data_IF_190756365385
#
_entry.id   IF_190756365385
#
_cell.length_a   1.000
_cell.length_b   1.000
_cell.length_c   1.000
_cell.angle_alpha   90.00
_cell.angle_beta   90.00
_cell.angle_gamma   90.00
#
_symmetry.space_group_name_H-M   'P 1'
#
loop_
_entity.id
_entity.type
_entity.pdbx_description
1 polymer ?
#
# COMPACT_ATOMS: atom_id res chain seq x y z
N UNK A 1 25.35 -9.90 14.53
CA UNK A 1 25.01 -9.10 13.32
C UNK A 1 23.96 -8.55 13.28
N UNK A 2 23.13 -7.48 13.83
CA UNK A 2 22.22 -6.83 14.27
C UNK A 2 21.86 -5.53 14.49
N UNK A 3 23.03 -4.87 14.10
CA UNK A 3 22.90 -3.29 14.92
C UNK A 3 22.70 -2.43 13.70
N UNK A 4 22.72 -2.73 12.49
CA UNK A 4 22.54 -1.64 11.17
C UNK A 4 21.44 -1.38 10.72
N UNK A 5 20.43 -1.89 10.80
CA UNK A 5 19.02 -1.81 10.06
C UNK A 5 18.50 -0.93 10.62
N UNK A 6 18.31 -0.14 11.75
CA UNK A 6 17.96 0.85 12.93
C UNK A 6 18.36 1.86 12.29
N UNK A 7 19.50 1.62 12.77
CA UNK A 7 20.25 3.16 12.25
C UNK A 7 20.22 3.99 10.33
N UNK A 8 19.91 2.68 9.77
CA UNK A 8 19.43 3.30 8.59
C UNK A 8 18.25 4.10 8.28
N UNK A 9 17.15 3.56 8.75
CA UNK A 9 16.12 4.21 8.92
C UNK A 9 15.89 5.79 9.28
N UNK A 10 16.31 5.97 10.47
CA UNK A 10 16.60 7.09 11.30
C UNK A 10 17.42 8.35 10.61
N UNK A 11 17.95 7.74 9.75
CA UNK A 11 18.95 8.88 8.56
C UNK A 11 18.24 9.38 7.95
N UNK A 12 17.00 8.27 7.02
CA UNK A 12 16.24 8.98 6.39
C UNK A 12 14.70 10.40 6.35
N UNK A 13 14.77 10.06 7.58
CA UNK A 13 13.52 11.14 8.41
C UNK A 13 13.75 12.41 8.65
N UNK A 14 15.56 12.26 8.88
CA UNK A 14 15.76 14.13 8.88
C UNK A 14 15.90 14.66 8.22
N UNK A 15 15.91 14.39 6.73
CA UNK A 15 16.40 15.60 5.34
C UNK A 15 15.05 16.17 4.87
N UNK A 16 13.74 15.99 5.09
CA UNK A 16 12.58 16.20 4.88
C UNK A 16 11.86 17.56 5.36
N UNK A 17 12.71 18.37 6.21
CA UNK A 17 12.23 19.91 6.88
C UNK A 17 13.00 21.04 6.59
N UNK A 18 13.75 21.61 5.24
CA UNK A 18 14.23 22.50 5.47
C UNK A 18 13.95 22.93 4.34
N UNK A 19 13.04 24.15 3.52
CA UNK A 19 12.99 25.13 2.69
C UNK A 19 12.57 24.94 1.41
N UNK A 20 11.82 25.96 1.22
CA UNK A 20 11.41 26.95 0.28
C UNK A 20 10.34 28.04 0.20
N UNK A 21 10.71 29.10 1.18
CA UNK A 21 10.19 30.16 0.94
C UNK A 21 10.44 30.81 -0.39
N UNK A 22 9.90 31.56 -1.77
CA UNK A 22 10.34 31.95 -2.57
C UNK A 22 8.90 32.95 -3.01
N UNK A 23 9.50 34.13 -3.84
CA UNK A 23 8.58 35.38 -4.02
C UNK A 23 7.73 35.08 -4.91
N UNK A 24 6.76 36.21 -4.77
CA UNK A 24 5.71 36.33 -5.93
C UNK A 24 6.75 37.35 -7.41
N UNK A 25 6.45 37.85 -8.24
CA UNK A 25 6.88 38.60 -9.32
C UNK A 25 5.84 38.24 -10.55
N UNK A 26 4.80 39.53 -10.07
CA UNK A 26 4.10 40.12 -11.28
C UNK A 26 4.62 40.54 -12.48
N UNK A 27 4.22 40.10 -13.76
CA UNK A 27 3.90 40.71 -14.97
C UNK A 27 2.98 40.33 -15.75
N UNK A 28 2.69 41.98 -16.21
CA UNK A 28 1.77 41.76 -17.19
C UNK A 28 1.71 41.86 -18.61
N UNK A 29 0.23 41.86 -19.63
CA UNK A 29 1.15 41.19 -20.64
C UNK A 29 0.69 42.03 -21.66
N UNK A 30 1.34 41.45 -22.91
CA UNK A 30 1.82 42.55 -23.97
C UNK A 30 0.98 41.26 -25.17
N UNK A 31 0.40 42.03 -25.96
CA UNK A 31 -0.58 41.71 -27.06
C UNK A 31 0.22 41.34 -28.29
N UNK A 32 -0.25 40.21 -29.03
CA UNK A 32 0.35 40.26 -30.30
C UNK A 32 -0.33 38.51 -31.00
N UNK A 33 -0.81 39.20 -32.02
CA UNK A 33 -1.75 38.64 -33.33
C UNK A 33 -1.12 37.46 -33.88
N UNK A 34 -2.12 36.85 -34.09
CA UNK A 34 -2.69 35.47 -34.38
C UNK A 34 -2.04 35.19 -36.17
N UNK A 35 -1.25 34.14 -36.29
CA UNK A 35 -1.81 33.88 -37.97
C UNK A 35 -2.28 32.28 -37.55
N UNK A 36 -3.48 31.93 -38.12
CA UNK A 36 -4.35 31.25 -38.08
C UNK A 36 -3.25 29.80 -38.80
N UNK A 37 -3.20 28.65 -37.61
CA UNK A 37 -2.79 27.07 -37.95
C UNK A 37 -3.64 26.40 -38.69
N UNK A 38 -3.30 26.17 -39.50
CA UNK A 38 -4.22 24.66 -39.89
C UNK A 38 -3.68 23.62 -39.02
N UNK A 39 -5.02 23.10 -38.84
CA UNK A 39 -4.76 22.08 -37.82
C UNK A 39 -5.23 20.60 -38.62
N UNK A 40 -3.14 20.08 -38.46
CA UNK A 40 -2.93 19.29 -39.64
C UNK A 40 -3.55 18.16 -38.14
N UNK A 41 -4.56 17.20 -38.55
CA UNK A 41 -5.17 16.01 -37.84
C UNK A 41 -4.08 14.79 -37.94
N UNK A 42 -2.79 14.49 -36.67
CA UNK A 42 -2.29 13.55 -37.01
C UNK A 42 -3.02 12.52 -36.24
N UNK A 43 -3.50 11.67 -37.44
CA UNK A 43 -4.04 10.33 -37.79
C UNK A 43 -3.00 9.72 -36.73
N UNK A 44 -3.23 9.03 -35.65
CA UNK A 44 -2.84 8.43 -34.32
C UNK A 44 -2.56 6.95 -35.15
N UNK A 45 -1.40 7.25 -34.89
CA UNK A 45 -0.69 5.39 -35.05
C UNK A 45 -2.00 4.03 -34.47
N UNK A 46 -2.16 3.19 -35.18
CA UNK A 46 -3.60 2.71 -34.52
C UNK A 46 -2.60 1.95 -33.58
N UNK A 47 -1.79 0.58 -34.20
CA UNK A 47 -0.70 0.00 -32.66
C UNK A 47 -0.14 0.92 -31.70
N UNK A 48 -0.11 2.20 -31.88
CA UNK A 48 0.35 2.84 -30.33
C UNK A 48 -0.82 3.18 -29.51
N UNK A 49 -2.23 3.45 -30.15
CA UNK A 49 -3.70 3.29 -29.30
C UNK A 49 -4.14 1.96 -28.90
N UNK A 50 -3.79 0.51 -29.63
CA UNK A 50 -3.81 -0.13 -29.14
C UNK A 50 -3.18 -0.84 -27.28
N UNK A 51 -2.01 -0.37 -28.11
CA UNK A 51 -0.60 -0.93 -27.00
C UNK A 51 -1.13 0.43 -25.28
N UNK A 52 -1.89 1.61 -25.75
CA UNK A 52 -2.05 2.61 -24.86
C UNK A 52 -3.43 1.54 -24.08
N UNK A 53 -4.26 1.03 -24.61
CA UNK A 53 -5.58 0.61 -23.87
C UNK A 53 -5.00 -0.89 -23.14
N UNK A 54 -4.26 -1.40 -24.28
CA UNK A 54 -3.77 -2.77 -23.32
C UNK A 54 -3.35 -2.80 -21.98
N UNK A 55 -2.01 -1.25 -21.72
CA UNK A 55 -1.66 -1.21 -20.50
C UNK A 55 -2.44 -0.77 -19.38
N UNK A 56 -3.40 0.62 -19.72
CA UNK A 56 -4.59 0.70 -19.54
C UNK A 56 -5.55 -0.30 -18.64
N UNK A 57 -5.72 -0.95 -19.65
CA UNK A 57 -6.43 -2.18 -18.65
C UNK A 57 -5.53 -3.20 -17.83
N UNK A 58 -4.46 -3.12 -17.99
CA UNK A 58 -3.82 -4.14 -17.42
C UNK A 58 -3.55 -3.25 -15.96
N UNK A 59 -3.19 -2.03 -15.83
CA UNK A 59 -3.23 -1.14 -14.68
C UNK A 59 -4.45 -1.41 -14.13
N UNK A 60 -5.43 -0.79 -15.03
CA UNK A 60 -7.02 -1.41 -14.11
C UNK A 60 -6.75 -2.52 -13.04
N UNK A 61 -6.61 -3.53 -13.71
CA UNK A 61 -6.54 -4.98 -13.12
C UNK A 61 -5.80 -4.90 -12.02
N UNK A 62 -4.78 -5.02 -12.25
CA UNK A 62 -3.72 -4.70 -10.86
C UNK A 62 -4.23 -3.96 -9.81
N UNK A 63 -5.11 -2.61 -9.92
CA UNK A 63 -5.84 -1.83 -9.22
C UNK A 63 -7.02 -3.12 -8.20
N UNK A 64 -7.65 -3.51 -9.46
CA UNK A 64 -9.00 -4.16 -9.07
C UNK A 64 -8.90 -5.92 -8.24
N UNK A 65 -7.45 -6.07 -8.35
CA UNK A 65 -6.64 -7.11 -7.21
C UNK A 65 -6.60 -6.84 -6.31
N UNK A 66 -6.51 -5.79 -5.78
CA UNK A 66 -5.76 -5.43 -4.47
C UNK A 66 -7.26 -4.38 -3.53
N UNK A 67 -8.04 -4.26 -4.39
CA UNK A 67 -9.31 -3.41 -4.22
C UNK A 67 -10.31 -4.38 -3.35
N UNK A 68 -10.34 -5.67 -4.71
CA UNK A 68 -10.67 -7.13 -3.02
C UNK A 68 -10.31 -7.18 -2.16
N UNK A 69 -9.03 -7.28 -2.00
CA UNK A 69 -8.85 -7.33 -0.24
C UNK A 69 -8.66 -5.93 0.52
N UNK A 70 -8.85 -4.75 -0.09
CA UNK A 70 -9.81 -3.48 0.34
C UNK A 70 -11.27 -4.11 0.50
N UNK A 71 -12.13 -4.55 0.49
CA UNK A 71 -12.85 -5.08 0.64
C UNK A 71 -13.03 -5.88 2.21
N UNK A 72 -12.38 -7.16 2.04
CA UNK A 72 -11.93 -7.68 3.40
C UNK A 72 -11.33 -6.79 4.39
N UNK A 73 -10.82 -5.43 4.34
CA UNK A 73 -10.38 -4.78 5.43
C UNK A 73 -11.46 -4.18 5.64
N UNK A 74 -12.43 -3.78 4.92
CA UNK A 74 -13.35 -2.57 5.28
C UNK A 74 -14.38 -3.15 6.08
N UNK A 75 -14.75 -4.82 5.91
CA UNK A 75 -15.15 -5.49 6.67
C UNK A 75 -14.97 -5.45 7.98
N UNK A 76 -13.76 -6.07 8.45
CA UNK A 76 -12.99 -5.99 9.22
C UNK A 76 -13.12 -4.87 10.03
N UNK A 77 -12.61 -3.81 9.41
CA UNK A 77 -12.88 -1.89 10.13
C UNK A 77 -14.34 -1.76 10.58
N UNK A 78 -15.61 -2.35 9.86
CA UNK A 78 -16.48 -2.23 10.16
C UNK A 78 -17.12 -3.19 11.62
N UNK A 79 -16.91 -4.23 11.70
CA UNK A 79 -17.16 -5.03 12.60
C UNK A 79 -16.38 -4.55 13.73
N UNK A 80 -15.24 -4.20 14.30
CA UNK A 80 -14.60 -3.62 14.84
C UNK A 80 -14.70 -2.06 15.16
N UNK A 81 -15.29 -1.62 14.77
CA UNK A 81 -15.86 -0.38 14.64
C UNK A 81 -17.05 -0.62 15.29
N UNK A 82 -18.29 -1.21 14.93
CA UNK A 82 -19.41 -2.08 15.60
C UNK A 82 -19.05 -2.43 17.26
N UNK A 83 -18.00 -3.22 17.06
CA UNK A 83 -17.53 -3.94 18.43
C UNK A 83 -17.28 -2.96 19.59
N UNK A 84 -16.23 -1.62 19.18
CA UNK A 84 -15.86 -0.82 20.01
C UNK A 84 -17.08 0.42 20.42
N UNK A 85 -17.47 0.65 19.17
CA UNK A 85 -18.88 1.44 19.56
C UNK A 85 -20.28 0.68 20.58
N UNK A 86 -20.64 -0.43 20.46
CA UNK A 86 -21.43 -1.19 21.25
C UNK A 86 -20.76 -0.92 22.86
N UNK A 87 -19.78 -1.18 23.34
CA UNK A 87 -18.66 -1.31 24.16
C UNK A 87 -18.95 0.54 24.77
N UNK A 88 -18.54 1.38 24.30
CA UNK A 88 -18.58 2.88 24.54
C UNK A 88 -19.95 3.60 24.79
N UNK A 89 -20.85 2.39 24.28
CA UNK A 89 -22.59 3.13 24.36
C UNK A 89 -22.71 1.72 25.64
N UNK A 90 -22.07 1.15 26.20
CA UNK A 90 -22.12 0.71 27.94
C UNK A 90 -21.30 1.32 28.72
N UNK A 91 -20.70 2.39 28.38
CA UNK A 91 -19.68 3.13 29.21
C UNK A 91 -18.63 2.56 29.59
N UNK A 92 -17.87 1.26 29.00
CA UNK A 92 -16.76 0.03 29.26
C UNK A 92 -16.10 0.09 28.34
N UNK A 93 -15.12 0.42 28.91
CA UNK A 93 -13.77 0.80 28.11
C UNK A 93 -13.04 -0.56 27.71
N UNK A 94 -13.05 -1.35 26.29
CA UNK A 94 -12.79 -2.69 25.83
C UNK A 94 -11.52 -3.06 26.47
N UNK A 95 -11.50 -4.55 26.16
CA UNK A 95 -10.06 -4.78 27.05
C UNK A 95 -10.20 -6.09 25.84
N UNK A 96 -8.14 -6.60 25.97
CA UNK A 96 -8.14 -7.52 24.73
C UNK A 96 -8.74 -8.72 24.41
N UNK A 97 -9.66 -9.47 25.15
CA UNK A 97 -10.31 -10.12 25.10
C UNK A 97 -11.79 -10.10 24.85
N UNK A 98 -12.14 -8.52 24.87
CA UNK A 98 -13.34 -8.46 23.93
C UNK A 98 -13.27 -8.45 22.32
N UNK A 99 -11.73 -8.39 22.02
CA UNK A 99 -11.87 -8.22 20.43
C UNK A 99 -11.45 -9.74 19.80
N UNK A 100 -11.56 -11.16 20.91
CA UNK A 100 -12.31 -11.96 20.56
C UNK A 100 -13.40 -12.02 19.27
N UNK A 101 -14.03 -11.17 19.90
CA UNK A 101 -15.52 -11.26 19.11
C UNK A 101 -15.47 -11.24 17.37
N UNK A 102 -13.65 -10.71 16.95
CA UNK A 102 -13.81 -10.67 15.39
C UNK A 102 -12.90 -11.86 15.03
N UNK A 103 -12.69 -12.78 15.83
CA UNK A 103 -12.41 -13.91 14.92
C UNK A 103 -12.97 -14.62 14.03
N UNK A 104 -14.05 -14.91 14.36
CA UNK A 104 -14.93 -15.78 13.17
C UNK A 104 -15.16 -15.05 11.55
N UNK A 105 -15.20 -13.62 11.95
CA UNK A 105 -15.24 -13.11 10.99
C UNK A 105 -13.39 -12.71 9.98
N UNK A 106 -12.53 -13.03 10.70
CA UNK A 106 -11.11 -12.88 10.54
C UNK A 106 -11.01 -14.33 9.37
N UNK A 107 -11.30 -15.33 10.35
CA UNK A 107 -11.02 -16.54 10.24
C UNK A 107 -11.78 -16.62 8.71
N UNK A 108 -12.73 -16.45 8.46
CA UNK A 108 -14.12 -16.41 6.97
C UNK A 108 -12.95 -15.57 6.01
N UNK A 109 -12.38 -14.26 6.21
CA UNK A 109 -11.97 -13.47 4.77
C UNK A 109 -10.83 -14.10 4.66
N UNK A 110 -9.75 -15.08 5.69
CA UNK A 110 -8.67 -15.50 5.27
C UNK A 110 -8.93 -16.26 4.56
N UNK A 111 -10.27 -17.38 4.81
CA UNK A 111 -10.35 -18.90 3.89
C UNK A 111 -11.07 -18.24 3.05
N UNK A 112 -11.87 -16.95 2.15
CA UNK A 112 -12.27 -16.63 1.21
C UNK A 112 -11.37 -16.22 0.46
N UNK A 113 -10.48 -15.34 0.51
CA UNK A 113 -9.16 -14.71 -0.22
C UNK A 113 -7.75 -15.22 -0.27
N UNK A 114 -7.68 -15.91 -1.27
CA UNK A 114 -6.03 -16.45 -1.47
C UNK A 114 -5.02 -15.30 -1.55
N UNK A 115 -4.88 -14.29 -2.00
CA UNK A 115 -4.55 -13.12 -2.02
C UNK A 115 -3.98 -12.22 -0.33
N UNK A 116 -4.71 -12.76 0.69
CA UNK A 116 -4.76 -12.72 1.93
C UNK A 116 -4.30 -13.27 2.86
N UNK A 117 -3.03 -12.62 3.17
CA UNK A 117 -2.04 -13.93 4.10
C UNK A 117 -2.23 -13.80 5.88
N UNK A 118 -2.20 -12.72 5.63
CA UNK A 118 -2.80 -12.14 7.24
C UNK A 118 -3.89 -11.33 7.15
N UNK A 119 -4.81 -10.92 8.11
CA UNK A 119 -5.70 -10.01 8.54
C UNK A 119 -6.10 -9.59 9.56
N UNK A 120 -6.46 -8.55 10.45
CA UNK A 120 -6.62 -7.78 11.46
C UNK A 120 -7.24 -6.53 11.55
N UNK A 121 -7.11 -6.30 13.19
CA UNK A 121 -7.30 -5.35 13.74
C UNK A 121 -6.31 -5.09 14.92
N UNK A 122 -5.02 -4.04 14.68
CA UNK A 122 -4.18 -3.58 15.65
C UNK A 122 -4.92 -2.58 16.13
N UNK A 123 -4.48 -2.30 17.73
CA UNK A 123 -5.47 -1.38 18.37
C UNK A 123 -4.47 -0.17 18.79
N UNK A 124 -4.91 1.25 18.90
CA UNK A 124 -3.91 2.16 19.12
C UNK A 124 -3.61 2.25 20.44
N UNK A 125 -2.49 2.16 20.74
CA UNK A 125 -1.86 2.31 22.21
C UNK A 125 -2.57 3.06 23.41
N UNK A 126 -2.78 2.16 24.60
CA UNK A 126 -3.73 2.90 25.25
C UNK A 126 -5.32 2.95 25.29
N UNK A 127 -5.89 2.26 23.98
CA UNK A 127 -7.27 1.63 23.69
C UNK A 127 -7.70 0.79 24.32
N UNK A 128 -6.78 0.15 24.92
CA UNK A 128 -7.87 -0.84 25.95
C UNK A 128 -7.39 -1.07 27.20
N UNK A 129 -7.68 -1.58 28.07
CA UNK A 129 -8.02 -1.15 29.84
C UNK A 129 -7.26 -2.20 30.32
N UNK A 130 -6.95 -2.94 29.87
CA UNK A 130 -5.83 -4.33 30.96
C UNK A 130 -4.09 -4.32 29.98
N UNK A 131 -4.39 -3.91 28.59
CA UNK A 131 -3.15 -3.88 27.67
C UNK A 131 -2.92 -2.33 27.29
N UNK A 132 -1.05 -2.38 26.96
CA UNK A 132 -0.75 -1.14 26.26
C UNK A 132 -0.68 -1.28 25.05
N UNK A 133 -0.50 -2.29 24.28
CA UNK A 133 -0.55 -2.35 23.17
C UNK A 133 -1.41 -3.79 22.74
N UNK A 134 -1.99 -4.03 21.56
CA UNK A 134 -2.60 -5.30 20.85
C UNK A 134 -2.86 -5.83 19.77
N UNK A 135 -2.92 -6.54 19.28
CA UNK A 135 -3.16 -6.69 18.13
C UNK A 135 -4.08 -7.92 18.09
N UNK A 136 -5.67 -7.96 17.52
CA UNK A 136 -6.23 -9.28 17.00
C UNK A 136 -6.10 -9.28 15.97
N UNK A 137 -4.77 -9.99 15.38
CA UNK A 137 -4.01 -11.29 14.28
C UNK A 137 -4.13 -12.32 13.45
N UNK A 138 -4.85 -12.33 12.63
CA UNK A 138 -4.54 -14.12 12.38
C UNK A 138 -3.81 -14.42 10.68
N UNK A 139 -3.26 -15.53 10.84
CA UNK A 139 -2.35 -15.48 9.54
C UNK A 139 -2.91 -16.77 9.00
N UNK A 140 -2.82 -17.10 7.83
CA UNK A 140 -2.37 -18.80 7.21
C UNK A 140 -0.82 -19.05 7.57
N UNK A 141 -1.55 -20.02 7.94
CA UNK A 141 0.22 -20.67 7.62
C UNK A 141 0.40 -21.67 6.64
N UNK A 142 1.81 -22.05 6.86
CA UNK A 142 2.28 -22.91 5.40
C UNK A 142 1.45 -24.03 4.89
N UNK A 143 0.61 -24.94 5.95
CA UNK A 143 -0.09 -25.86 5.93
C UNK A 143 -1.58 -25.59 5.79
N UNK A 144 -1.61 -24.76 5.40
CA UNK A 144 -3.10 -24.21 5.25
C UNK A 144 -4.15 -23.58 6.62
N UNK A 145 -3.09 -23.90 7.87
CA UNK A 145 -4.03 -23.50 8.94
C UNK A 145 -4.12 -22.16 9.27
N UNK A 146 -5.12 -21.88 9.87
CA UNK A 146 -5.20 -20.39 10.68
C UNK A 146 -4.83 -20.08 11.84
N UNK A 147 -3.94 -19.34 12.00
CA UNK A 147 -2.80 -19.17 13.30
C UNK A 147 -2.64 -17.85 13.88
N UNK A 148 -3.01 -17.62 15.25
CA UNK A 148 -2.85 -16.27 15.81
C UNK A 148 -1.47 -15.87 15.55
N UNK A 149 -0.69 -14.30 15.09
CA UNK A 149 0.15 -13.23 15.45
C UNK A 149 0.74 -13.52 16.48
N UNK A 150 1.69 -13.93 16.83
CA UNK A 150 2.04 -13.88 18.63
C UNK A 150 3.52 -12.57 18.33
N UNK A 151 3.27 -11.48 19.15
CA UNK A 151 4.14 -10.20 19.08
C UNK A 151 4.21 -9.94 20.72
N UNK A 152 5.77 -9.56 20.64
CA UNK A 152 5.54 -9.00 21.51
C UNK A 152 5.75 -7.62 22.25
N UNK A 153 4.26 -7.45 22.45
CA UNK A 153 3.96 -5.84 23.02
C UNK A 153 4.94 -5.00 23.74
N UNK A 154 5.54 -5.56 25.04
CA UNK A 154 5.69 -5.19 25.98
C UNK A 154 6.73 -4.13 26.07
N UNK A 155 6.84 -2.89 26.14
CA UNK A 155 7.88 -1.74 25.94
C UNK A 155 9.62 -2.19 26.83
N UNK A 156 8.64 -2.90 27.60
CA UNK A 156 10.14 -3.18 28.81
C UNK A 156 10.80 -4.75 28.49
N UNK A 157 10.05 -5.03 27.29
CA UNK A 157 11.12 -6.08 27.05
C UNK A 157 12.14 -6.06 25.68
N UNK A 158 13.18 -6.69 25.17
CA UNK A 158 14.53 -6.71 24.41
C UNK A 158 13.37 -6.97 23.01
N UNK A 159 12.31 -7.63 23.03
CA UNK A 159 12.04 -7.93 21.56
C UNK A 159 10.60 -7.23 21.35
N UNK A 160 10.50 -5.94 21.80
CA UNK A 160 9.43 -5.43 22.00
C UNK A 160 9.49 -4.85 20.28
N UNK A 161 8.23 -4.60 19.56
CA UNK A 161 7.98 -4.40 18.40
C UNK A 161 7.21 -3.33 18.08
N UNK A 162 7.24 -1.98 17.98
CA UNK A 162 7.17 -0.62 18.25
C UNK A 162 6.32 -0.45 16.87
N UNK A 163 5.03 -1.08 16.07
CA UNK A 163 4.61 -0.69 14.97
C UNK A 163 3.98 0.91 14.85
N UNK A 164 3.50 1.62 15.84
CA UNK A 164 3.16 2.81 15.58
C UNK A 164 4.06 3.68 14.49
N UNK A 165 5.49 3.74 14.34
CA UNK A 165 5.92 4.29 13.28
C UNK A 165 6.00 3.77 12.22
N UNK A 166 5.74 2.93 11.80
CA UNK A 166 5.46 2.19 10.70
C UNK A 166 4.56 2.59 9.77
N UNK A 167 5.13 3.37 8.33
CA UNK A 167 4.22 3.45 7.45
C UNK A 167 2.43 2.87 7.53
N UNK A 168 2.11 1.85 7.46
CA UNK A 168 0.79 0.85 7.52
C UNK A 168 0.21 1.24 8.84
N UNK A 169 0.60 2.00 9.58
CA UNK A 169 -0.51 2.27 10.87
C UNK A 169 -0.39 3.81 11.02
N UNK A 170 1.18 4.26 10.93
CA UNK A 170 0.94 6.04 10.96
C UNK A 170 0.69 6.30 9.98
N UNK A 171 0.24 6.31 8.41
CA UNK A 171 -0.23 7.08 7.49
C UNK A 171 -1.77 7.13 7.59
N UNK A 172 -2.51 5.83 7.87
CA UNK A 172 -3.65 5.78 8.15
C UNK A 172 -4.23 6.39 9.63
N UNK A 173 -3.50 6.77 10.61
CA UNK A 173 -3.71 7.60 11.92
C UNK A 173 -3.63 8.95 11.74
N UNK A 174 -2.39 9.18 10.51
CA UNK A 174 -2.56 10.78 10.73
C UNK A 174 -3.01 11.19 9.37
N UNK A 175 -3.42 10.63 8.66
CA UNK A 175 -4.24 11.21 7.37
C UNK A 175 -5.66 10.61 7.42
N UNK A 176 -6.01 9.84 8.38
CA UNK A 176 -7.36 9.46 8.25
C UNK A 176 -7.94 8.72 6.61
N UNK A 177 -6.88 8.56 5.97
CA UNK A 177 -7.24 7.68 4.70
C UNK A 177 -6.53 6.26 4.72
N UNK A 178 -7.12 5.02 3.98
CA UNK A 178 -6.67 4.27 3.34
C UNK A 178 -5.58 4.18 2.80
N UNK A 179 -4.69 3.17 3.13
CA UNK A 179 -2.83 3.08 2.60
C UNK A 179 -2.72 1.64 1.90
N UNK A 180 -1.57 1.70 0.89
CA UNK A 180 -0.97 0.49 0.58
C UNK A 180 0.55 0.88 1.04
N UNK A 181 1.31 -0.16 1.87
CA UNK A 181 2.65 0.13 2.26
C UNK A 181 3.25 -1.28 1.77
N UNK A 182 4.53 -0.91 1.05
CA UNK A 182 5.40 -2.05 -0.02
C UNK A 182 5.45 -1.60 -1.03
N UNK A 183 6.33 -3.04 -1.40
CA UNK A 183 6.87 -4.04 -0.88
C UNK A 183 7.87 -3.98 0.05
N UNK A 184 7.73 -4.50 1.31
CA UNK A 184 8.61 -4.56 1.99
C UNK A 184 8.97 -6.20 3.03
N UNK A 185 10.44 -6.21 3.54
CA UNK A 185 10.29 -7.11 4.36
C UNK A 185 9.46 -6.91 6.03
N UNK A 186 8.71 -8.19 6.02
CA UNK A 186 8.04 -7.87 7.28
C UNK A 186 9.20 -8.76 8.77
N UNK A 187 9.89 -8.02 8.90
CA UNK A 187 10.39 -8.35 10.07
C UNK A 187 9.49 -8.48 11.08
N UNK A 188 8.79 -7.91 11.51
CA UNK A 188 7.31 -7.96 12.65
C UNK A 188 7.26 -9.72 12.75
N UNK A 189 6.75 -9.86 11.50
CA UNK A 189 5.49 -10.93 11.56
C UNK A 189 5.93 -12.35 10.58
N UNK A 190 6.72 -12.62 9.52
CA UNK A 190 6.76 -12.96 8.77
C UNK A 190 8.02 -13.43 8.08
N UNK A 191 9.31 -12.59 8.18
CA UNK A 191 10.87 -12.57 7.51
C UNK A 191 9.94 -12.67 5.98
N UNK A 192 8.77 -12.38 5.48
CA UNK A 192 8.33 -12.68 4.23
C UNK A 192 8.69 -10.92 3.13
N UNK A 193 8.89 -10.73 2.18
CA UNK A 193 8.03 -9.24 1.24
C UNK A 193 6.66 -9.73 0.99
N UNK A 194 6.25 -8.19 1.69
CA UNK A 194 4.64 -7.97 1.72
C UNK A 194 4.09 -6.84 1.60
N UNK A 195 2.67 -6.75 0.91
CA UNK A 195 2.21 -5.40 1.21
C UNK A 195 0.89 -5.34 1.69
N UNK A 196 1.18 -4.27 2.62
CA UNK A 196 -0.04 -4.26 3.59
C UNK A 196 -1.06 -3.54 3.24
N UNK A 197 -2.25 -3.69 3.42
CA UNK A 197 -3.33 -2.46 3.23
C UNK A 197 -3.88 -2.28 4.28
N UNK A 198 -4.05 -1.29 4.52
CA UNK A 198 -4.59 -0.54 5.97
C UNK A 198 -5.53 0.32 5.92
N UNK A 199 -6.73 0.43 7.17
CA UNK A 199 -7.72 1.24 7.19
C UNK A 199 -7.63 1.99 8.64
N UNK A 200 -8.05 3.23 8.21
CA UNK A 200 -8.16 4.01 9.71
C UNK A 200 -9.65 3.40 10.70
N UNK A 201 -9.36 2.34 12.00
CA UNK A 201 -10.65 2.29 12.73
C UNK A 201 -11.00 3.85 13.66
N UNK A 202 -12.28 4.79 13.30
CA UNK A 202 -12.48 5.43 14.41
C UNK A 202 -13.84 4.85 15.04
N UNK A 203 -14.02 5.54 16.33
CA UNK A 203 -15.13 5.48 17.21
C UNK A 203 -15.49 6.61 17.74
N UNK A 204 -16.12 7.17 17.67
CA UNK A 204 -16.95 8.48 18.19
C UNK A 204 -15.87 9.87 17.62
N UNK A 205 -15.59 9.69 16.55
CA UNK A 205 -14.05 10.92 15.64
C UNK A 205 -13.28 10.79 16.37
N UNK A 206 -12.88 9.65 17.25
CA UNK A 206 -11.72 9.47 18.24
C UNK A 206 -10.78 8.29 17.16
N UNK A 207 -9.13 8.14 16.82
CA UNK A 207 -8.59 6.59 16.39
C UNK A 207 -8.53 5.74 17.41
N UNK A 208 -8.72 4.83 16.91
CA UNK A 208 -8.89 3.54 17.92
C UNK A 208 -7.88 2.42 17.42
N UNK A 209 -6.98 2.64 16.04
CA UNK A 209 -6.44 1.69 15.33
C UNK A 209 -6.91 1.58 14.09
N UNK A 210 -5.97 0.56 13.52
CA UNK A 210 -6.27 -0.05 11.86
C UNK A 210 -6.91 -1.54 12.03
N UNK A 211 -7.18 -0.93 11.06
CA UNK A 211 -8.19 -2.73 10.58
C UNK A 211 -7.10 -3.02 8.96
N UNK A 212 -6.71 -3.74 9.03
CA UNK A 212 -5.33 -4.53 8.52
C UNK A 212 -5.20 -5.72 7.25
N UNK A 213 -4.81 -5.76 6.16
CA UNK A 213 -4.29 -7.03 5.69
C UNK A 213 -2.96 -7.16 5.45
N UNK A 214 -2.34 -8.32 5.21
CA UNK A 214 -0.82 -8.29 4.92
C UNK A 214 -1.23 -9.31 3.41
N UNK A 215 -0.23 -9.03 2.23
CA UNK A 215 -0.52 -9.58 1.25
C UNK A 215 0.96 -10.25 0.55
N UNK A 216 1.33 -11.61 0.60
CA UNK A 216 2.57 -11.61 0.30
C UNK A 216 2.90 -11.49 -0.79
N UNK A 217 4.11 -11.02 -1.00
CA UNK A 217 4.32 -10.32 -2.29
C UNK A 217 4.09 -11.70 -3.83
N UNK A 218 4.98 -12.69 -3.10
CA UNK A 218 4.69 -14.35 -4.22
C UNK A 218 3.38 -14.25 -4.62
N UNK A 219 2.51 -14.08 -3.71
CA UNK A 219 0.87 -14.51 -4.21
C UNK A 219 0.13 -13.17 -4.84
N UNK A 220 1.03 -12.32 -4.76
CA UNK A 220 0.34 -10.65 -5.69
C UNK A 220 0.87 -10.82 -6.82
N UNK A 221 2.32 -11.29 -6.82
CA UNK A 221 3.00 -11.38 -8.37
C UNK A 221 2.47 -12.36 -9.36
N UNK A 222 1.91 -13.75 -8.23
CA UNK A 222 1.34 -14.90 -9.32
C UNK A 222 -0.10 -14.36 -9.82
N UNK A 223 -0.94 -13.67 -8.95
CA UNK A 223 -1.95 -13.08 -9.28
C UNK A 223 -2.31 -12.38 -10.69
N UNK A 224 -0.97 -11.36 -10.65
CA UNK A 224 -0.85 -10.18 -11.42
C UNK A 224 0.27 -10.66 -13.01
N UNK A 225 0.80 -11.77 -12.86
CA UNK A 225 1.70 -11.81 -13.85
C UNK A 225 1.14 -12.77 -14.97
N UNK A 226 -0.41 -13.42 -15.25
CA UNK A 226 -0.60 -13.65 -16.64
C UNK A 226 -1.04 -12.36 -16.94
N UNK A 227 -0.97 -10.81 -16.08
CA UNK A 227 -1.84 -9.42 -16.70
C UNK A 227 -0.68 -8.93 -17.12
N UNK A 228 0.33 -9.46 -16.69
CA UNK A 228 1.98 -8.61 -17.09
C UNK A 228 2.00 -9.23 -18.24
N UNK A 229 2.52 -10.68 -18.13
CA UNK A 229 2.56 -11.43 -19.94
C UNK A 229 1.71 -11.16 -21.11
N UNK A 230 0.21 -11.07 -20.57
CA UNK A 230 -0.14 -10.46 -21.71
C UNK A 230 -0.16 -9.18 -22.78
N UNK A 231 0.84 -8.24 -22.03
CA UNK A 231 1.52 -7.22 -22.47
C UNK A 231 2.25 -7.20 -23.71
N UNK A 232 2.62 -6.35 -24.89
CA UNK A 232 3.34 -6.69 -26.12
C UNK A 232 5.00 -6.64 -25.85
N UNK A 233 5.36 -5.99 -24.77
CA UNK A 233 6.40 -6.16 -24.50
C UNK A 233 6.68 -5.79 -22.64
N UNK A 234 7.99 -6.55 -22.45
CA UNK A 234 8.73 -6.94 -20.95
C UNK A 234 8.09 -5.30 -19.80
N UNK A 235 7.33 -6.19 -19.08
CA UNK A 235 6.68 -5.40 -17.83
C UNK A 235 7.00 -5.70 -16.73
N UNK A 236 6.74 -4.15 -15.06
CA UNK A 236 6.98 -4.98 -14.18
C UNK A 236 6.42 -4.00 -13.19
N UNK A 237 5.74 -4.43 -12.02
CA UNK A 237 5.06 -3.35 -11.26
C UNK A 237 6.08 -2.62 -10.26
N UNK A 238 6.30 -1.75 -9.94
CA UNK A 238 7.38 -0.79 -9.34
C UNK A 238 6.33 0.28 -7.70
N UNK A 239 7.08 -0.06 -7.02
CA UNK A 239 6.22 1.04 -6.11
C UNK A 239 7.43 2.43 -6.30
N UNK A 240 7.18 3.39 -5.32
CA UNK A 240 7.37 5.01 -5.25
C UNK A 240 9.40 4.99 -5.18
N UNK A 241 9.80 3.91 -4.61
CA UNK A 241 10.81 3.99 -4.33
C UNK A 241 11.71 2.82 -5.10
N UNK A 242 11.38 2.23 -6.52
CA UNK A 242 11.53 1.78 -7.38
C UNK A 242 11.73 0.01 -6.77
N UNK A 243 11.01 -0.29 -6.04
CA UNK A 243 10.86 -1.61 -5.76
C UNK A 243 10.14 -2.38 -6.68
N UNK A 244 10.70 -3.63 -7.25
CA UNK A 244 9.80 -4.12 -8.36
C UNK A 244 8.57 -4.96 -7.34
N UNK A 245 7.32 -5.02 -7.37
CA UNK A 245 6.43 -5.88 -6.90
C UNK A 245 5.85 -6.87 -7.12
N UNK A 246 5.98 -6.96 -8.73
CA UNK A 246 5.85 -7.97 -9.37
C UNK A 246 6.33 -7.96 -10.92
N UNK A 247 6.95 -9.09 -12.07
CA UNK A 247 7.71 -9.02 -12.84
C UNK A 247 7.26 -9.74 -13.96
N UNK A 248 6.92 -9.86 -15.46
CA UNK A 248 7.33 -10.22 -16.43
C UNK A 248 8.53 -10.45 -16.85
N UNK A 249 9.63 -8.95 -16.27
CA UNK A 249 10.78 -8.70 -17.07
C UNK A 249 11.70 -9.63 -16.57
N UNK A 250 12.57 -10.59 -17.08
CA UNK A 250 13.30 -11.14 -16.36
C UNK A 250 15.11 -10.43 -15.81
N UNK A 251 15.21 -9.54 -16.70
CA UNK A 251 15.64 -7.86 -15.70
C UNK A 251 15.54 -8.08 -14.65
N UNK A 252 14.18 -7.79 -13.96
CA UNK A 252 13.35 -7.66 -12.40
C UNK A 252 12.91 -8.42 -11.87
N UNK A 253 13.70 -8.47 -10.81
CA UNK A 253 13.15 -9.67 -9.97
C UNK A 253 12.19 -8.84 -9.25
N UNK A 254 11.05 -9.63 -8.77
CA UNK A 254 9.70 -9.51 -7.71
C UNK A 254 10.92 -9.13 -6.09
N UNK A 255 10.66 -7.91 -5.08
CA UNK A 255 11.50 -7.46 -3.90
C UNK A 255 12.79 -6.90 -4.43
N UNK A 256 13.48 -7.12 -5.88
CA UNK A 256 14.49 -6.32 -6.17
C UNK A 256 14.47 -4.41 -6.05
N UNK A 257 15.52 -3.94 -5.95
CA UNK A 257 15.10 -2.54 -6.25
C UNK A 257 15.84 -2.14 -8.09
N UNK A 258 14.95 -1.85 -8.58
CA UNK A 258 15.35 -0.74 -10.18
C UNK A 258 15.61 0.34 -10.00
N UNK A 259 16.87 0.64 -10.70
CA UNK A 259 17.18 2.01 -11.11
C UNK A 259 16.71 2.82 -12.16
N UNK A 260 15.75 3.63 -11.83
CA UNK A 260 14.90 4.22 -12.80
C UNK A 260 14.10 5.65 -13.25
N UNK A 261 13.04 6.06 -14.06
CA UNK A 261 12.56 7.26 -13.23
C UNK A 261 12.77 7.51 -11.73
N UNK A 262 11.89 8.91 -11.92
CA UNK A 262 10.67 9.21 -10.07
C UNK A 262 9.39 8.97 -10.47
N UNK A 263 9.47 7.40 -10.17
CA UNK A 263 8.25 6.81 -9.95
C UNK A 263 7.08 7.56 -8.59
N UNK A 264 8.24 8.15 -7.75
CA UNK A 264 7.13 8.89 -7.25
C UNK A 264 6.46 10.38 -7.63
N UNK A 265 7.39 11.13 -8.46
CA UNK A 265 6.65 11.56 -9.71
C UNK A 265 5.49 11.77 -9.98
N UNK A 266 5.53 9.95 -11.05
CA UNK A 266 4.07 9.78 -11.94
C UNK A 266 2.85 9.75 -10.79
N UNK A 267 3.45 8.98 -9.78
CA UNK A 267 2.22 8.50 -8.62
C UNK A 267 1.69 9.65 -8.70
N UNK A 268 2.68 10.77 -7.79
CA UNK A 268 1.98 12.13 -7.22
C UNK A 268 1.48 13.16 -8.64
N UNK A 269 1.71 12.81 -9.52
CA UNK A 269 0.85 13.30 -10.38
C UNK A 269 -0.15 12.86 -11.24
N UNK A 270 -0.24 11.05 -10.96
CA UNK A 270 -1.25 10.50 -11.52
C UNK A 270 -1.42 10.16 -13.01
N UNK A 271 -0.18 10.61 -13.77
CA UNK A 271 -0.96 10.75 -14.75
C UNK A 271 0.51 9.92 -15.66
N UNK A 272 0.17 9.05 -16.79
CA UNK A 272 1.24 8.45 -17.54
C UNK A 272 2.29 9.11 -18.07
N UNK A 273 3.50 8.27 -17.94
CA UNK A 273 5.08 9.22 -18.53
C UNK A 273 5.70 7.97 -19.28
N UNK A 274 6.62 8.92 -20.03
CA UNK A 274 7.45 8.07 -20.72
C UNK A 274 8.83 8.57 -20.37
N UNK A 275 9.98 7.73 -19.90
CA UNK A 275 10.96 7.55 -19.93
C UNK A 275 12.12 6.59 -19.77
N UNK A 276 13.41 7.16 -20.25
CA UNK A 276 14.01 6.25 -20.97
C UNK A 276 13.99 4.89 -21.37
N UNK A 277 12.77 4.93 -22.71
CA UNK A 277 12.18 4.05 -23.92
C UNK A 277 11.39 3.10 -22.80
N UNK A 278 10.64 3.72 -22.02
CA UNK A 278 9.65 2.95 -21.08
C UNK A 278 8.78 3.93 -20.55
N UNK A 279 7.03 3.16 -20.71
CA UNK A 279 5.75 3.45 -20.64
C UNK A 279 6.26 3.84 -19.34
N UNK A 280 5.13 4.62 -18.36
CA UNK A 280 4.86 4.52 -16.81
C UNK A 280 3.44 4.90 -17.00
N UNK A 281 2.47 4.06 -16.25
CA UNK A 281 1.20 3.94 -15.82
C UNK A 281 1.18 3.79 -14.44
N UNK A 282 0.63 4.66 -13.97
CA UNK A 282 -0.05 4.41 -12.47
C UNK A 282 -1.02 3.64 -12.67
N UNK A 283 -1.08 3.17 -11.27
CA UNK A 283 -2.50 2.09 -11.22
C UNK A 283 -3.54 2.68 -10.33
N UNK A 284 -3.49 3.83 -10.55
CA UNK A 284 -4.48 4.76 -9.86
C UNK A 284 -4.30 4.81 -8.53
N UNK A 285 -5.66 5.02 -7.61
CA UNK A 285 -5.29 4.86 -5.86
C UNK A 285 -4.58 3.77 -5.34
N UNK A 286 -3.53 3.08 -6.35
CA UNK A 286 -2.45 2.27 -5.40
C UNK A 286 -1.14 2.47 -5.84
N UNK A 287 -0.49 2.61 -5.06
CA UNK A 287 0.98 3.17 -4.67
C UNK A 287 1.60 2.17 -5.62
N UNK A 288 1.44 1.80 -6.74
CA UNK A 288 2.21 1.44 -8.02
C UNK A 288 2.25 1.99 -9.22
N UNK A 289 3.76 1.80 -10.09
CA UNK A 289 3.36 2.25 -11.52
C UNK A 289 3.86 0.73 -12.40
N UNK A 290 3.29 0.74 -13.00
CA UNK A 290 3.10 -0.37 -14.80
C UNK A 290 4.32 0.24 -15.33
N UNK A 291 5.22 -0.37 -15.30
CA UNK A 291 6.23 0.32 -15.90
C UNK A 291 6.75 -0.84 -17.43
N UNK A 292 6.40 -0.43 -18.90
CA UNK A 292 6.33 -1.69 -19.75
C UNK A 292 7.57 -0.66 -20.94
N UNK A 293 8.35 -1.66 -21.43
CA UNK A 293 9.21 -1.15 -22.58
C UNK A 293 8.62 -1.35 -23.52
N UNK A 294 9.62 0.49 -23.73
CA UNK A 294 8.71 0.83 -25.43
C UNK A 294 9.86 0.24 -26.61
N UNK A 295 9.65 -0.47 -27.15
CA UNK A 295 10.06 -0.60 -28.73
C UNK A 295 10.85 -0.30 -29.83
#
# INVERSE_FOLDING_TARGET
MRRDGVAYYRRCHAQLTRGARCALRTASPASAAHPARRTTILRGNPGRTATLDATSGAAAQVRSTLEAVFDAVAETRADTAALLARMAAEGRRPASADLAALRPGLHLRLAQDELVSGIGFVAAPGLLGDVPAWLEWWQSGPDGDVRPLLLDLDPARSAYGDYTHWDWFALPRDTGRRTVTGPYVDYLCSDEYSLTLSVPVTVQGRFAGVAAADVYLRHFEAAVLPLLQGLPAPAHLVNARGRVAASADPAHLAGSLTRGPDFRAVLDGARPGHSHGMRLMPCDAIPLVLVVAES
#
